data_IF_953388741036
#
_entry.id   IF_953388741036
#
_cell.length_a   1.000
_cell.length_b   1.000
_cell.length_c   1.000
_cell.angle_alpha   90.00
_cell.angle_beta   90.00
_cell.angle_gamma   90.00
#
_symmetry.space_group_name_H-M   'P 1'
#
loop_
_entity.id
_entity.type
_entity.pdbx_description
1 polymer ?
#
# COMPACT_ATOMS: atom_id res chain seq x y z
N UNK A 1 5.36 -12.73 19.95
CA UNK A 1 5.47 -13.32 19.26
C UNK A 1 5.23 -12.47 18.04
N UNK A 2 4.37 -11.45 17.98
CA UNK A 2 3.90 -10.36 17.31
C UNK A 2 5.21 -9.67 16.44
N UNK A 3 6.53 -9.23 17.29
CA UNK A 3 7.51 -8.17 17.31
C UNK A 3 8.55 -9.33 16.37
N UNK A 4 8.35 -10.63 16.50
CA UNK A 4 9.45 -11.24 16.22
C UNK A 4 8.74 -11.78 14.88
N UNK A 5 7.75 -11.75 14.12
CA UNK A 5 7.25 -12.04 13.13
C UNK A 5 7.48 -10.80 12.04
N UNK A 6 7.33 -9.12 12.79
CA UNK A 6 7.77 -8.10 11.92
C UNK A 6 9.27 -7.71 11.93
N UNK A 7 10.42 -8.09 12.72
CA UNK A 7 11.44 -8.35 13.16
C UNK A 7 12.06 -9.12 11.47
N UNK A 8 11.59 -10.38 11.51
CA UNK A 8 12.03 -11.42 11.07
C UNK A 8 11.18 -11.07 9.08
N UNK A 9 10.03 -10.32 9.08
CA UNK A 9 9.75 -9.93 7.71
C UNK A 9 10.28 -8.70 7.38
N UNK A 10 10.80 -7.64 8.31
CA UNK A 10 12.14 -6.15 8.01
C UNK A 10 13.07 -7.09 8.08
N UNK A 11 13.62 -8.00 8.01
CA UNK A 11 14.85 -8.75 8.08
C UNK A 11 14.83 -9.17 6.81
N UNK A 12 13.78 -9.95 6.05
CA UNK A 12 13.68 -10.19 4.80
C UNK A 12 13.77 -9.24 3.74
N UNK A 13 13.28 -8.61 4.39
CA UNK A 13 12.80 -7.13 3.34
C UNK A 13 14.65 -6.43 2.51
N UNK A 14 15.01 -6.21 4.20
CA UNK A 14 16.07 -5.99 4.03
C UNK A 14 17.16 -6.30 3.00
N UNK A 15 17.00 -7.92 3.21
CA UNK A 15 17.96 -8.36 2.92
C UNK A 15 17.99 -8.55 1.10
N UNK A 16 16.52 -8.56 1.16
CA UNK A 16 16.21 -8.57 -0.33
C UNK A 16 16.61 -7.61 -0.86
N UNK A 17 16.34 -6.28 -0.57
CA UNK A 17 16.89 -4.90 -0.88
C UNK A 17 18.34 -5.08 -1.42
N UNK A 18 18.86 -5.52 -0.30
CA UNK A 18 20.25 -5.03 0.18
C UNK A 18 20.91 -6.38 -2.05
N UNK A 19 20.30 -7.04 -1.24
CA UNK A 19 20.93 -8.25 -2.47
C UNK A 19 20.77 -7.53 -3.75
N UNK A 20 19.53 -7.35 -4.63
CA UNK A 20 18.69 -7.03 -6.07
C UNK A 20 18.97 -5.50 -6.05
N UNK A 21 19.21 -4.56 -5.16
CA UNK A 21 19.15 -3.06 -5.60
C UNK A 21 17.83 -2.29 -5.72
N UNK A 22 17.61 -1.41 -6.36
CA UNK A 22 16.33 -1.31 -7.36
C UNK A 22 15.40 -2.03 -7.76
N UNK A 23 15.80 -2.84 -8.36
CA UNK A 23 14.98 -4.22 -8.76
C UNK A 23 14.22 -4.74 -7.32
N UNK A 24 14.80 -4.54 -6.17
CA UNK A 24 13.90 -5.57 -5.04
C UNK A 24 12.84 -4.19 -4.49
N UNK A 25 13.60 -3.34 -5.05
CA UNK A 25 12.59 -1.64 -4.50
C UNK A 25 11.67 -1.98 -5.36
N UNK A 26 11.78 -2.08 -6.62
CA UNK A 26 10.91 -2.43 -7.89
C UNK A 26 9.36 -3.72 -7.44
N UNK A 27 10.21 -4.96 -7.35
CA UNK A 27 9.42 -5.91 -7.17
C UNK A 27 8.63 -5.85 -5.62
N UNK A 28 9.54 -5.73 -4.40
CA UNK A 28 8.48 -5.84 -3.21
C UNK A 28 7.21 -4.80 -3.04
N UNK A 29 7.45 -3.12 -3.98
CA UNK A 29 6.46 -1.94 -4.35
C UNK A 29 5.16 -2.86 -5.20
N UNK A 30 5.66 -3.45 -6.24
CA UNK A 30 4.77 -4.38 -6.79
C UNK A 30 3.54 -5.34 -6.45
N UNK A 31 4.67 -6.12 -5.34
CA UNK A 31 3.55 -7.19 -4.88
C UNK A 31 2.53 -6.44 -3.69
N UNK A 32 3.37 -5.31 -3.17
CA UNK A 32 2.33 -4.48 -2.10
C UNK A 32 1.20 -3.96 -2.85
N UNK A 33 1.59 -3.68 -4.23
CA UNK A 33 0.22 -2.59 -4.93
C UNK A 33 -0.41 -3.74 -5.98
N UNK A 34 -0.17 -5.39 -5.83
CA UNK A 34 -1.18 -5.77 -6.08
C UNK A 34 -1.87 -6.99 -4.78
N UNK A 35 -2.12 -5.42 -3.85
CA UNK A 35 -2.89 -6.11 -3.02
C UNK A 35 -2.07 -7.16 -1.56
N UNK A 36 -1.12 -7.22 -1.44
CA UNK A 36 -0.69 -8.03 -1.05
C UNK A 36 -0.16 -7.47 0.26
N UNK A 37 -0.38 -7.41 1.49
CA UNK A 37 -0.08 -6.62 2.13
C UNK A 37 1.57 -6.95 2.80
N UNK A 38 2.20 -5.88 2.24
CA UNK A 38 3.65 -5.73 2.79
C UNK A 38 3.62 -4.42 3.10
N UNK A 39 4.33 -3.92 3.96
CA UNK A 39 4.52 -2.25 4.37
C UNK A 39 5.17 -1.69 3.80
N UNK A 40 4.58 -0.49 2.60
CA UNK A 40 5.93 0.04 2.36
C UNK A 40 6.73 1.09 2.93
N UNK A 41 5.49 1.28 4.47
CA UNK A 41 6.55 1.73 5.44
C UNK A 41 7.37 1.60 5.96
N UNK A 42 7.92 0.36 5.52
CA UNK A 42 9.43 -0.44 6.42
C UNK A 42 10.14 -0.25 4.60
N UNK A 43 9.53 -1.00 3.69
CA UNK A 43 9.92 -1.00 1.93
C UNK A 43 10.92 0.25 1.83
N UNK A 44 10.02 1.28 1.69
CA UNK A 44 10.97 2.75 1.53
C UNK A 44 11.81 3.40 2.59
N UNK A 45 11.47 3.82 3.78
CA UNK A 45 12.17 4.42 4.64
C UNK A 45 13.58 3.40 4.75
N UNK A 46 13.34 1.72 4.34
CA UNK A 46 14.62 1.79 4.52
C UNK A 46 15.65 1.30 3.19
N UNK A 47 15.32 2.14 2.10
CA UNK A 47 15.47 2.00 0.92
C UNK A 47 16.43 3.55 1.04
N UNK A 48 15.54 4.34 1.72
CA UNK A 48 16.44 5.54 2.10
C UNK A 48 17.27 5.65 2.76
N UNK A 49 17.42 4.68 3.84
CA UNK A 49 18.29 4.81 4.79
C UNK A 49 19.45 4.28 3.63
N UNK A 50 19.41 3.32 2.86
CA UNK A 50 20.98 3.18 1.93
C UNK A 50 20.68 4.09 1.23
N UNK A 51 20.23 5.31 0.89
CA UNK A 51 20.29 6.57 0.27
C UNK A 51 21.27 7.30 1.32
N UNK A 52 21.29 7.47 2.72
CA UNK A 52 22.34 7.83 3.64
C UNK A 52 23.48 7.07 3.36
N UNK A 53 23.49 6.29 3.13
CA UNK A 53 25.18 5.32 3.12
C UNK A 53 25.34 5.60 1.88
N UNK A 54 25.29 6.49 0.87
CA UNK A 54 25.72 6.47 -0.03
C UNK A 54 25.42 5.61 -1.66
N UNK A 55 24.78 4.72 -1.29
CA UNK A 55 24.28 3.56 -2.05
C UNK A 55 23.39 3.52 -3.15
N UNK A 56 22.18 4.31 -2.90
CA UNK A 56 21.19 4.56 -3.33
C UNK A 56 21.40 6.14 -3.82
N UNK A 57 20.32 6.12 -4.98
CA UNK A 57 20.34 7.72 -4.92
C UNK A 57 18.35 7.60 -5.07
N UNK A 58 18.28 9.42 -3.70
CA UNK A 58 16.89 9.01 -3.62
C UNK A 58 15.58 9.34 -4.35
N UNK A 59 16.13 10.45 -5.42
CA UNK A 59 14.98 9.91 -6.63
C UNK A 59 14.89 8.77 -7.42
N UNK A 60 16.12 8.60 -7.78
CA UNK A 60 16.14 6.56 -8.23
C UNK A 60 15.30 5.32 -7.34
N UNK A 61 15.24 5.84 -6.05
CA UNK A 61 14.81 5.11 -5.34
C UNK A 61 12.88 5.37 -5.41
N UNK A 62 12.73 6.82 -5.27
CA UNK A 62 11.29 7.13 -5.11
C UNK A 62 10.65 6.68 -6.35
N UNK A 63 11.27 6.49 -7.73
CA UNK A 63 11.16 6.45 -8.43
C UNK A 63 10.94 4.83 -9.05
N UNK A 64 11.65 4.00 -8.67
CA UNK A 64 11.97 2.47 -8.51
C UNK A 64 10.38 2.26 -7.96
N UNK A 65 10.05 3.00 -6.48
CA UNK A 65 8.85 2.65 -6.00
C UNK A 65 7.71 3.17 -6.55
N UNK A 66 7.65 4.32 -7.49
CA UNK A 66 6.85 4.09 -8.26
C UNK A 66 6.38 3.37 -9.33
N UNK A 67 7.29 3.40 -9.83
CA UNK A 67 7.29 1.83 -11.08
C UNK A 67 6.63 0.71 -10.42
N UNK A 68 7.17 0.36 -9.03
CA UNK A 68 6.73 -0.82 -9.10
C UNK A 68 4.90 -0.64 -8.07
N UNK A 69 5.05 0.21 -7.41
CA UNK A 69 3.39 0.42 -7.63
C UNK A 69 2.26 0.28 -8.75
N UNK A 70 2.81 1.07 -9.53
CA UNK A 70 2.33 1.01 -11.11
C UNK A 70 2.22 -0.51 -11.25
N UNK A 71 3.23 -1.36 -11.69
CA UNK A 71 3.13 -2.43 -11.79
C UNK A 71 2.42 -3.50 -11.43
N UNK A 72 2.42 -3.40 -9.79
CA UNK A 72 1.79 -4.01 -9.23
C UNK A 72 0.26 -3.77 -9.47
N UNK A 73 -0.32 -2.66 -9.59
CA UNK A 73 -1.18 -2.69 -9.88
C UNK A 73 -2.43 -2.51 -11.09
N UNK A 74 -1.80 -3.12 -12.07
CA UNK A 74 -1.98 -3.54 -13.53
C UNK A 74 -3.24 -5.35 -12.85
N UNK A 75 -2.34 -5.85 -11.90
CA UNK A 75 -3.01 -7.24 -11.78
C UNK A 75 -4.83 -7.02 -11.20
N UNK A 76 -5.24 -6.13 -9.99
CA UNK A 76 -6.16 -5.44 -9.50
C UNK A 76 -7.38 -5.04 -10.61
N UNK A 77 -6.46 -4.34 -10.74
CA UNK A 77 -7.27 -3.34 -12.22
C UNK A 77 -7.71 -3.95 -13.18
N UNK A 78 -7.07 -4.86 -14.13
CA UNK A 78 -7.63 -6.06 -14.80
C UNK A 78 -8.33 -6.93 -14.71
N UNK A 79 -8.23 -7.31 -13.15
CA UNK A 79 -9.26 -8.32 -12.16
C UNK A 79 -10.64 -7.13 -12.13
N UNK A 80 -10.91 -5.58 -11.83
CA UNK A 80 -11.74 -5.18 -11.64
C UNK A 80 -12.14 -4.86 -13.18
N UNK A 81 -11.53 -4.88 -13.67
CA UNK A 81 -12.34 -4.61 -15.93
C UNK A 81 -12.32 -5.70 -16.09
N UNK A 82 -12.29 -6.64 -16.01
CA UNK A 82 -12.88 -8.45 -16.67
C UNK A 82 -13.78 -8.80 -15.50
N UNK A 83 -14.03 -8.76 -14.61
CA UNK A 83 -14.17 -9.02 -13.43
C UNK A 83 -15.56 -8.56 -12.90
N UNK A 84 -15.54 -7.31 -12.76
CA UNK A 84 -16.23 -6.17 -12.69
C UNK A 84 -17.03 -6.61 -10.96
N UNK A 85 -18.35 -6.68 -10.78
CA UNK A 85 -19.12 -7.28 -9.60
C UNK A 85 -18.86 -8.58 -9.20
N UNK A 86 -19.17 -9.87 -10.40
CA UNK A 86 -18.90 -11.00 -10.01
C UNK A 86 -17.34 -12.18 -9.48
N UNK A 87 -16.31 -10.65 -9.82
CA UNK A 87 -15.15 -11.08 -9.20
C UNK A 87 -15.52 -10.12 -7.44
N UNK A 88 -15.89 -9.36 -7.25
CA UNK A 88 -16.08 -9.01 -5.81
C UNK A 88 -16.79 -9.72 -5.64
N UNK A 89 -18.01 -10.33 -5.43
CA UNK A 89 -19.00 -11.45 -5.39
C UNK A 89 -18.52 -12.60 -5.04
N UNK A 90 -17.52 -12.80 -5.21
CA UNK A 90 -16.81 -14.26 -5.52
C UNK A 90 -15.55 -14.18 -4.90
N UNK A 91 -14.78 -13.33 -5.30
CA UNK A 91 -13.19 -13.28 -4.40
C UNK A 91 -13.80 -11.77 -3.03
N UNK A 92 -14.21 -10.97 -3.42
CA UNK A 92 -13.98 -9.61 -2.54
C UNK A 92 -14.61 -10.06 -0.59
N UNK A 93 -14.60 -11.68 -0.57
CA UNK A 93 -14.53 -11.91 1.17
C UNK A 93 -13.02 -12.20 1.04
N UNK A 94 -11.86 -11.93 0.28
CA UNK A 94 -10.58 -12.58 0.67
C UNK A 94 -9.84 -11.33 0.48
N UNK A 95 -10.41 -10.54 -0.48
CA UNK A 95 -9.85 -8.85 -0.14
C UNK A 95 -10.97 -7.50 0.36
N UNK A 96 -11.37 -8.28 1.55
CA UNK A 96 -12.51 -7.37 2.73
C UNK A 96 -12.77 -6.51 1.60
N UNK A 97 -13.11 -6.65 0.20
CA UNK A 97 -13.95 -5.79 -0.32
C UNK A 97 -15.36 -5.99 -0.26
N UNK A 98 -16.49 -5.49 -0.04
CA UNK A 98 -17.74 -5.76 0.36
C UNK A 98 -18.94 -4.90 -1.06
N UNK A 99 -19.85 -5.21 -1.78
CA UNK A 99 -20.40 -5.05 -2.81
C UNK A 99 -20.23 -3.35 -2.79
N UNK A 100 -21.11 -3.31 -1.55
CA UNK A 100 -21.44 -1.88 -0.85
C UNK A 100 -20.58 -0.78 -0.75
N UNK A 101 -18.76 -1.31 -1.39
CA UNK A 101 -17.66 -0.34 -1.09
C UNK A 101 -17.44 -0.18 -2.48
N UNK A 102 -17.61 -1.31 -3.56
CA UNK A 102 -17.83 -0.63 -4.83
C UNK A 102 -18.49 0.09 -5.56
N UNK A 103 -19.80 -0.24 -5.08
CA UNK A 103 -21.10 0.82 -5.38
C UNK A 103 -20.59 2.22 -4.60
N UNK A 104 -19.68 2.29 -3.35
CA UNK A 104 -19.01 3.78 -3.07
C UNK A 104 -18.25 3.90 -4.10
N UNK A 105 -16.76 3.34 -4.60
CA UNK A 105 -16.24 3.54 -5.21
C UNK A 105 -16.80 3.61 -7.00
N UNK A 106 -17.84 3.51 -7.35
CA UNK A 106 -18.24 3.27 -8.81
C UNK A 106 -18.68 4.67 -8.50
N UNK A 107 -19.37 5.48 -7.42
CA UNK A 107 -19.81 6.79 -7.35
C UNK A 107 -18.74 7.78 -6.92
N UNK A 108 -17.82 7.30 -6.39
CA UNK A 108 -16.38 8.49 -6.37
C UNK A 108 -15.78 8.62 -7.50
N UNK A 109 -15.53 7.53 -8.37
CA UNK A 109 -15.53 7.67 -9.74
C UNK A 109 -16.59 8.32 -10.76
N UNK A 110 -17.59 7.77 -10.92
CA UNK A 110 -18.60 8.80 -11.45
C UNK A 110 -18.31 10.45 -11.12
N UNK A 111 -17.89 11.08 -9.97
CA UNK A 111 -18.05 12.25 -9.42
C UNK A 111 -16.65 12.96 -9.65
N UNK A 112 -16.00 12.16 -9.45
CA UNK A 112 -14.23 12.76 -9.72
C UNK A 112 -13.35 12.70 -10.99
N UNK A 113 -13.95 11.24 -11.87
CA UNK A 113 -13.39 10.60 -12.88
C UNK A 113 -12.22 9.92 -12.49
N UNK A 114 -11.21 10.23 -13.57
CA UNK A 114 -9.93 9.58 -13.64
C UNK A 114 -8.72 10.20 -12.37
N UNK A 115 -9.52 11.59 -11.69
CA UNK A 115 -8.63 12.17 -11.00
C UNK A 115 -9.10 11.31 -9.24
N UNK A 116 -9.78 10.85 -9.27
CA UNK A 116 -10.30 9.86 -8.51
C UNK A 116 -8.75 9.02 -7.90
N UNK A 117 -7.94 8.33 -8.89
CA UNK A 117 -7.06 7.00 -8.86
C UNK A 117 -5.82 8.18 -8.55
N UNK A 118 -5.81 9.20 -8.70
CA UNK A 118 -4.61 10.64 -8.08
C UNK A 118 -5.09 10.68 -6.14
N UNK A 119 -6.24 10.68 -6.15
CA UNK A 119 -6.65 10.95 -5.18
C UNK A 119 -6.29 9.86 -4.13
N UNK A 120 -7.43 8.67 -4.35
CA UNK A 120 -7.07 7.53 -3.86
C UNK A 120 -5.40 7.04 -3.46
N UNK A 121 -4.59 7.67 -4.53
CA UNK A 121 -3.19 6.82 -4.28
C UNK A 121 -2.43 7.98 -3.22
N UNK A 122 -3.02 8.66 -2.87
CA UNK A 122 -2.29 10.20 -1.94
C UNK A 122 -2.71 9.41 -0.57
N UNK A 123 -3.98 8.49 -0.15
CA UNK A 123 -4.70 8.04 0.80
C UNK A 123 -3.68 6.84 1.23
N UNK A 124 -3.36 6.63 2.28
CA UNK A 124 -2.59 5.70 2.79
C UNK A 124 -3.37 4.43 2.49
N UNK A 125 -4.26 3.98 3.11
CA UNK A 125 -5.52 2.45 3.21
C UNK A 125 -5.95 2.41 1.96
N UNK A 126 -6.18 3.47 1.29
CA UNK A 126 -7.11 3.78 -0.34
C UNK A 126 -5.53 3.32 -1.34
N UNK A 127 -4.61 3.32 -1.00
CA UNK A 127 -3.39 3.61 -2.51
C UNK A 127 -3.59 1.79 -2.91
N UNK A 128 -3.83 0.85 -2.11
CA UNK A 128 -3.75 -0.47 -2.33
C UNK A 128 -4.33 -1.26 -3.17
N UNK A 129 -5.92 -0.56 -2.92
CA UNK A 129 -7.05 -0.68 -3.37
C UNK A 129 -7.85 -0.68 -4.34
N UNK A 130 -7.18 1.04 -4.44
CA UNK A 130 -8.05 2.12 -5.93
C UNK A 130 -7.79 1.77 -7.08
N UNK A 131 -7.12 0.35 -7.30
CA UNK A 131 -7.07 -0.21 -8.69
C UNK A 131 -8.26 -0.73 -9.34
N UNK A 132 -8.66 -1.59 -7.87
CA UNK A 132 -9.94 -2.30 -8.31
C UNK A 132 -10.70 -1.73 -8.87
N UNK A 133 -11.28 -0.52 -8.01
CA UNK A 133 -12.34 -0.13 -8.64
C UNK A 133 -12.55 0.80 -9.85
N UNK A 134 -11.31 1.42 -10.27
CA UNK A 134 -10.56 2.08 -11.38
C UNK A 134 -11.07 0.84 -12.59
N UNK A 135 -10.26 -0.37 -12.62
CA UNK A 135 -10.85 -1.51 -12.85
C UNK A 135 -12.35 -1.49 -14.02
N UNK A 136 -13.11 -1.34 -12.39
CA UNK A 136 -14.47 -2.09 -12.51
C UNK A 136 -15.24 -0.33 -13.09
N UNK A 137 -14.46 0.90 -12.98
CA UNK A 137 -15.07 1.96 -13.62
C UNK A 137 -14.59 1.70 -15.11
N UNK A 138 -13.92 0.98 -15.70
CA UNK A 138 -12.69 0.85 -16.77
C UNK A 138 -12.32 2.42 -17.60
N UNK A 139 -11.61 2.91 -16.33
CA UNK A 139 -10.81 3.81 -16.55
C UNK A 139 -9.61 3.84 -17.69
N UNK A 140 -9.18 4.79 -18.76
CA UNK A 140 -8.60 4.81 -19.80
C UNK A 140 -7.46 4.12 -18.99
N UNK A 141 -6.52 2.77 -19.57
CA UNK A 141 -5.31 2.28 -19.07
C UNK A 141 -4.41 3.27 -18.73
N UNK A 142 -3.72 4.30 -20.46
CA UNK A 142 -2.96 5.32 -19.55
C UNK A 142 -2.80 5.97 -19.11
N UNK A 143 -4.43 6.67 -18.75
CA UNK A 143 -4.86 7.59 -17.52
C UNK A 143 -4.57 6.70 -16.13
N UNK A 144 -4.70 5.61 -16.49
CA UNK A 144 -4.71 4.81 -15.01
C UNK A 144 -3.12 5.03 -14.62
N UNK A 145 -2.28 4.21 -15.11
CA UNK A 145 -0.89 4.53 -15.20
C UNK A 145 -0.44 5.77 -14.58
N UNK A 146 -0.78 6.79 -15.66
CA UNK A 146 0.13 8.15 -15.23
C UNK A 146 -0.35 8.56 -14.14
N UNK A 147 -1.76 8.44 -13.37
CA UNK A 147 -2.55 8.76 -12.08
C UNK A 147 -1.90 7.77 -10.97
N UNK A 148 -1.84 6.76 -11.10
CA UNK A 148 -1.05 5.95 -10.39
C UNK A 148 0.43 6.25 -10.24
N UNK A 149 1.14 6.55 -11.01
CA UNK A 149 2.65 7.26 -11.19
C UNK A 149 3.28 8.11 -10.67
N UNK A 150 1.71 9.24 -10.61
CA UNK A 150 2.30 10.50 -10.31
C UNK A 150 1.78 10.78 -8.73
N UNK A 151 0.18 9.79 -8.40
CA UNK A 151 -0.22 10.02 -7.05
C UNK A 151 1.06 9.03 -6.31
N UNK A 152 1.68 7.93 -6.82
CA UNK A 152 2.35 7.14 -5.72
C UNK A 152 3.75 7.46 -5.58
N UNK A 153 4.44 8.18 -6.37
CA UNK A 153 5.55 9.03 -6.87
C UNK A 153 5.62 9.90 -5.18
N UNK A 154 5.10 10.66 -5.16
CA UNK A 154 5.24 11.75 -3.72
C UNK A 154 5.27 10.80 -2.26
N UNK A 155 4.36 9.87 -2.63
CA UNK A 155 4.17 9.00 -0.87
C UNK A 155 5.77 8.22 -0.84
N UNK A 156 6.35 7.12 -2.32
CA UNK A 156 7.85 7.22 -2.16
C UNK A 156 8.79 7.91 -1.92
N UNK A 157 8.86 9.03 -2.22
CA UNK A 157 9.81 10.20 -2.24
C UNK A 157 9.79 10.28 -0.69
N UNK A 158 8.62 10.56 0.13
CA UNK A 158 8.38 11.14 1.17
C UNK A 158 8.64 9.91 2.10
N UNK A 159 8.23 8.62 2.39
CA UNK A 159 8.74 7.78 2.72
C UNK A 159 10.28 7.34 2.71
N UNK A 160 10.98 7.38 1.40
CA UNK A 160 12.26 7.46 1.70
C UNK A 160 13.49 8.50 1.91
N UNK A 161 12.91 10.25 1.73
CA UNK A 161 13.37 11.21 2.36
C UNK A 161 13.33 10.63 3.58
N UNK A 162 12.37 10.39 4.08
CA UNK A 162 11.92 10.31 5.74
C UNK A 162 13.38 9.12 6.09
N UNK A 163 13.32 8.04 5.58
CA UNK A 163 14.52 7.15 6.11
C UNK A 163 15.69 7.59 5.68
N UNK A 164 15.98 8.49 4.50
CA UNK A 164 17.51 8.81 4.64
C UNK A 164 17.92 10.01 6.07
N UNK A 165 17.29 10.88 6.15
CA UNK A 165 17.29 11.93 7.43
C UNK A 165 17.25 10.85 8.83
N UNK A 166 16.43 9.55 9.17
CA UNK A 166 16.43 9.35 9.99
C UNK A 166 17.67 7.92 10.00
N UNK A 167 18.22 7.59 8.74
CA UNK A 167 19.43 7.02 8.48
C UNK A 167 20.50 7.12 9.21
N UNK A 168 21.35 8.37 9.02
CA UNK A 168 22.38 8.83 9.84
C UNK A 168 22.15 8.98 11.36
N UNK A 169 20.72 8.71 11.87
CA UNK A 169 20.57 9.23 13.38
C UNK A 169 20.14 7.90 13.93
N UNK A 170 19.73 6.60 12.88
CA UNK A 170 19.06 5.19 13.33
C UNK A 170 19.72 5.37 14.85
N UNK A 171 21.10 5.08 14.69
CA UNK A 171 21.53 4.33 15.99
C UNK A 171 21.86 5.14 17.11
N UNK A 172 21.92 6.40 16.63
CA UNK A 172 22.02 6.96 18.19
C UNK A 172 21.01 8.08 18.72
N UNK A 173 20.25 8.03 17.82
CA UNK A 173 18.88 8.86 19.04
C UNK A 173 18.05 7.94 19.32
N UNK A 174 17.71 8.23 20.68
CA UNK A 174 16.50 7.09 21.81
C UNK A 174 15.42 6.96 21.55
N UNK A 175 15.06 8.88 21.15
CA UNK A 175 13.99 9.25 20.41
C UNK A 175 13.35 9.06 19.07
N UNK A 176 14.38 8.47 18.51
CA UNK A 176 13.67 7.89 16.92
C UNK A 176 13.23 6.64 17.50
N UNK A 177 13.76 6.05 18.04
CA UNK A 177 13.46 4.79 18.55
C UNK A 177 11.91 4.86 19.22
N UNK A 178 11.97 5.06 19.86
CA UNK A 178 10.41 5.99 20.66
C UNK A 178 9.92 5.98 19.62
N UNK A 179 9.82 7.14 18.51
CA UNK A 179 8.95 7.68 17.63
C UNK A 179 8.41 6.46 16.93
N UNK A 180 9.27 5.46 16.47
CA UNK A 180 9.15 4.32 15.77
C UNK A 180 7.87 3.34 16.19
N UNK A 181 8.56 3.05 17.61
CA UNK A 181 7.58 2.04 18.32
C UNK A 181 5.94 2.53 18.69
N UNK A 182 6.15 4.09 18.69
CA UNK A 182 4.55 4.86 18.78
C UNK A 182 4.14 4.37 17.29
N UNK A 183 4.52 4.38 16.41
CA UNK A 183 4.08 4.10 15.09
C UNK A 183 4.15 3.31 15.11
N UNK A 184 5.07 2.51 15.35
CA UNK A 184 4.41 1.01 14.68
C UNK A 184 3.26 0.43 15.81
N UNK A 185 3.05 1.12 16.92
CA UNK A 185 2.24 0.76 18.19
C UNK A 185 0.97 1.71 17.46
N UNK A 186 0.95 2.87 16.91
CA UNK A 186 -0.43 4.05 16.35
C UNK A 186 -0.60 2.54 15.03
N UNK A 187 0.20 2.59 14.25
CA UNK A 187 -0.58 1.41 13.02
C UNK A 187 -1.22 -0.09 13.53
N UNK A 188 -0.53 -0.70 14.66
CA UNK A 188 -0.57 -1.94 15.21
C UNK A 188 -2.08 -1.80 15.52
N UNK A 189 -2.51 -1.21 16.39
CA UNK A 189 -3.91 -0.36 17.23
C UNK A 189 -4.35 0.07 16.03
N UNK A 190 -4.45 0.72 14.86
CA UNK A 190 -5.37 0.57 13.55
C UNK A 190 -5.67 -0.45 12.63
N UNK A 191 -5.26 -1.35 12.95
CA UNK A 191 -5.25 -2.64 12.14
C UNK A 191 -6.43 -3.08 13.05
N UNK A 192 -5.84 -3.23 14.33
CA UNK A 192 -6.73 -4.10 15.37
C UNK A 192 -8.12 -3.34 15.20
N UNK A 193 -7.64 -2.72 15.13
CA UNK A 193 -9.40 -1.34 15.54
C UNK A 193 -10.16 -1.61 14.19
N UNK A 194 -9.51 -1.76 12.99
CA UNK A 194 -9.63 -2.10 11.44
C UNK A 194 -10.60 -3.52 11.07
N UNK A 195 -9.77 -4.16 11.74
CA UNK A 195 -10.22 -6.02 12.12
C UNK A 195 -10.93 -6.01 13.26
N UNK A 196 -11.33 -5.44 14.18
CA UNK A 196 -12.34 -5.67 14.97
C UNK A 196 -13.63 -4.99 14.46
N UNK A 197 -13.35 -3.85 13.94
CA UNK A 197 -14.35 -3.02 13.46
C UNK A 197 -15.41 -3.99 12.22
N UNK A 198 -14.19 -4.71 11.65
CA UNK A 198 -14.56 -5.33 10.32
C UNK A 198 -15.43 -6.92 11.07
N UNK A 199 -14.94 -7.00 12.04
CA UNK A 199 -15.46 -8.37 12.41
C UNK A 199 -17.00 -8.47 13.21
N UNK A 200 -16.96 -7.25 13.80
CA UNK A 200 -17.98 -7.17 14.43
C UNK A 200 -19.14 -6.70 13.78
N UNK A 201 -18.90 -5.79 12.39
CA UNK A 201 -19.88 -5.73 11.28
C UNK A 201 -20.18 -6.83 10.33
N UNK A 202 -19.63 -7.96 10.92
CA UNK A 202 -19.47 -8.81 10.17
C UNK A 202 -20.75 -10.18 10.94
N UNK A 203 -20.35 -9.91 12.11
CA UNK A 203 -20.81 -10.39 13.04
C UNK A 203 -22.35 -10.16 13.57
N UNK A 204 -22.61 -8.83 13.93
CA UNK A 204 -23.85 -7.87 13.67
C UNK A 204 -25.04 -8.36 12.36
N UNK A 205 -23.87 -8.15 11.02
CA UNK A 205 -24.64 -8.46 9.82
C UNK A 205 -25.71 -10.10 10.25
N UNK A 206 -24.87 -11.29 10.73
CA UNK A 206 -25.15 -12.64 10.84
C UNK A 206 -26.41 -12.34 11.47
N UNK A 207 -26.18 -11.58 12.86
CA UNK A 207 -27.34 -11.48 13.69
C UNK A 207 -28.44 -10.90 13.24
N UNK A 208 -28.57 -10.22 12.41
CA UNK A 208 -29.57 -9.38 12.13
C UNK A 208 -30.17 -10.30 10.79
N UNK A 209 -29.47 -11.27 10.38
CA UNK A 209 -30.15 -12.13 8.89
C UNK A 209 -30.28 -13.41 9.48
N UNK A 210 -30.53 -14.16 10.90
CA UNK A 210 -31.31 -15.48 11.64
C UNK A 210 -32.30 -15.03 12.11
N UNK A 211 -33.86 -15.47 11.57
CA UNK A 211 -35.22 -15.05 11.58
C UNK A 211 -35.68 -15.67 12.65
#
# INVERSE_FOLDING_TARGET
>A
MFEHILGWVAGLIVGFISATGYLGIVLLMAIESACIPLPSEVIMPFSGYLVSTGRFDLWAVATAGAIGCNLGSILPYEAGKRGGRPVVERWGKYFLVDLHDLDRAERFFARFGSIATLIGRLLPVVRSFIALPAGVARMPLVKFHVYTFVGSWPWCFGLAWVGRELGEHWNSDPRIKALFHRADLIIGIAIVLAVGYFLYRRLAKRRAARP
#
